data_IF_143443484846
#
_entry.id   IF_143443484846
#
_cell.length_a   1.000
_cell.length_b   1.000
_cell.length_c   1.000
_cell.angle_alpha   90.00
_cell.angle_beta   90.00
_cell.angle_gamma   90.00
#
_symmetry.space_group_name_H-M   'P 1'
#
loop_
_entity.id
_entity.type
_entity.pdbx_description
1 polymer ?
#
# COMPACT_ATOMS: atom_id res chain seq x y z
N UNK A 1 17.02 24.09 6.72
CA UNK A 1 18.25 23.89 7.09
C UNK A 1 18.62 25.47 7.45
N UNK A 2 18.91 25.44 8.98
CA UNK A 2 19.15 26.51 9.77
C UNK A 2 20.86 27.02 9.70
N UNK A 3 20.90 27.96 8.96
CA UNK A 3 22.33 28.21 8.71
C UNK A 3 22.20 29.28 10.20
N UNK A 4 23.49 29.44 11.00
CA UNK A 4 23.74 30.72 11.51
C UNK A 4 25.06 31.13 10.87
N UNK A 5 25.48 32.22 10.24
CA UNK A 5 27.12 32.49 10.29
C UNK A 5 27.84 33.41 11.23
N UNK A 6 28.78 33.03 11.63
CA UNK A 6 29.50 33.84 12.19
C UNK A 6 30.86 33.53 11.25
N UNK A 7 31.28 35.01 10.77
CA UNK A 7 32.21 35.31 10.08
C UNK A 7 32.68 34.30 8.80
N UNK A 8 31.55 33.85 8.22
CA UNK A 8 31.08 32.91 7.39
C UNK A 8 31.80 31.88 7.26
N UNK A 9 32.06 31.22 8.37
CA UNK A 9 32.44 30.11 8.43
C UNK A 9 31.19 28.67 8.65
N UNK A 10 31.32 27.64 7.99
CA UNK A 10 30.42 26.54 8.09
C UNK A 10 30.81 25.94 8.90
N UNK A 11 29.68 24.99 10.04
CA UNK A 11 29.51 24.02 10.61
C UNK A 11 28.90 23.15 10.54
N UNK A 12 29.04 21.83 10.68
CA UNK A 12 28.48 21.09 10.02
C UNK A 12 28.91 19.63 11.18
N UNK A 13 29.39 20.30 12.51
CA UNK A 13 28.68 19.10 13.70
C UNK A 13 28.89 19.94 15.14
N UNK A 14 28.26 18.64 16.03
CA UNK A 14 28.40 19.34 17.26
C UNK A 14 29.65 20.26 18.06
N UNK A 15 29.64 21.02 18.79
CA UNK A 15 30.99 21.38 19.26
C UNK A 15 30.42 22.91 19.86
N UNK A 16 31.56 23.54 20.77
CA UNK A 16 31.70 24.81 21.37
C UNK A 16 32.74 25.17 20.32
N UNK A 17 32.10 26.53 19.56
CA UNK A 17 33.16 27.31 18.80
C UNK A 17 33.00 28.53 19.20
N UNK A 18 34.25 29.60 19.19
CA UNK A 18 34.70 30.69 20.01
C UNK A 18 35.19 31.30 18.74
N UNK A 19 34.84 32.93 18.73
CA UNK A 19 35.47 33.88 17.63
C UNK A 19 36.01 34.71 18.78
N UNK A 20 36.98 35.65 18.20
CA UNK A 20 37.73 37.13 19.11
C UNK A 20 37.81 37.93 17.96
N UNK A 21 36.53 39.07 18.48
CA UNK A 21 36.65 40.39 17.57
C UNK A 21 37.72 41.38 18.54
N UNK A 22 37.88 42.32 17.96
CA UNK A 22 38.99 43.26 18.27
C UNK A 22 38.96 44.05 18.16
N UNK A 23 38.88 45.28 19.13
CA UNK A 23 38.63 46.61 18.28
C UNK A 23 39.76 47.48 18.19
N UNK A 24 39.59 48.78 17.86
CA UNK A 24 40.69 49.92 17.05
C UNK A 24 41.77 50.01 18.13
N UNK A 25 41.56 49.39 19.48
CA UNK A 25 42.18 49.91 20.33
C UNK A 25 43.25 48.44 21.11
N UNK A 26 42.86 47.56 20.37
CA UNK A 26 43.47 45.97 20.61
C UNK A 26 42.81 45.69 21.77
N UNK A 27 42.14 45.88 22.44
CA UNK A 27 41.32 44.68 23.35
C UNK A 27 40.12 44.25 22.71
N UNK A 28 40.29 42.85 22.82
CA UNK A 28 39.68 41.94 22.84
C UNK A 28 38.30 41.16 23.25
N UNK A 29 37.10 40.59 22.32
CA UNK A 29 35.83 39.77 23.10
C UNK A 29 35.49 38.69 22.90
N UNK A 30 35.48 37.54 23.48
CA UNK A 30 35.70 36.46 23.33
C UNK A 30 34.17 36.40 23.35
N UNK A 31 33.41 36.03 21.94
CA UNK A 31 32.24 35.08 21.39
C UNK A 31 32.09 33.53 22.04
N UNK A 32 31.18 33.02 21.99
CA UNK A 32 31.53 31.82 22.12
C UNK A 32 30.00 30.90 22.39
N UNK A 33 29.86 30.18 21.53
CA UNK A 33 28.55 29.43 21.41
C UNK A 33 29.04 28.00 21.17
N UNK A 34 27.98 27.63 22.37
CA UNK A 34 27.67 25.71 22.17
C UNK A 34 26.81 25.58 21.06
N UNK A 35 27.02 25.27 19.92
CA UNK A 35 26.67 24.56 18.78
C UNK A 35 26.31 22.71 18.85
N UNK A 36 24.49 22.25 19.05
CA UNK A 36 24.57 20.93 18.66
C UNK A 36 23.71 20.71 17.76
N UNK A 37 24.56 20.08 16.37
CA UNK A 37 23.94 19.43 15.36
C UNK A 37 23.75 18.30 15.16
N UNK A 38 22.50 17.69 15.01
CA UNK A 38 21.39 16.67 15.10
C UNK A 38 21.55 15.87 14.11
N UNK A 39 22.19 14.53 14.18
CA UNK A 39 22.21 13.92 12.81
C UNK A 39 20.83 13.47 11.89
N UNK A 40 20.43 14.18 10.72
CA UNK A 40 19.26 13.38 10.32
C UNK A 40 19.16 11.88 10.11
N UNK A 41 18.04 10.90 10.52
CA UNK A 41 18.11 10.13 10.42
C UNK A 41 17.11 9.72 9.20
N UNK A 42 18.04 8.65 8.06
CA UNK A 42 17.78 8.60 6.75
C UNK A 42 16.33 7.35 7.08
N UNK A 43 15.60 8.06 6.32
CA UNK A 43 14.02 7.07 6.36
C UNK A 43 14.26 5.79 5.60
N UNK A 44 13.53 5.20 6.17
CA UNK A 44 13.05 3.64 5.00
C UNK A 44 11.99 3.91 4.34
N UNK A 45 12.93 3.02 2.91
CA UNK A 45 11.37 2.78 2.26
C UNK A 45 11.22 1.81 1.82
N UNK A 46 9.43 1.47 2.60
CA UNK A 46 8.83 0.36 2.51
C UNK A 46 7.79 -0.07 1.22
N UNK A 47 8.15 -0.75 0.67
CA UNK A 47 7.58 -1.35 -1.02
C UNK A 47 5.95 -2.06 -0.78
N UNK A 48 5.30 -1.58 -1.05
CA UNK A 48 3.63 -2.46 -0.76
C UNK A 48 3.21 -2.86 -1.73
N UNK A 49 2.30 -3.70 -2.61
CA UNK A 49 1.59 -4.05 -3.18
C UNK A 49 0.25 -4.68 -2.22
N UNK A 50 -0.78 -3.85 -2.83
CA UNK A 50 -2.44 -3.86 -2.50
C UNK A 50 -3.51 -4.24 -3.61
N UNK A 51 -4.60 -4.66 -2.91
CA UNK A 51 -5.69 -4.13 -3.70
C UNK A 51 -6.70 -3.50 -2.61
N UNK A 52 -7.20 -2.68 -2.94
CA UNK A 52 -8.48 -1.54 -2.08
C UNK A 52 -7.80 -0.76 -1.44
N UNK A 53 -6.71 -0.83 -1.15
CA UNK A 53 -5.42 0.47 -0.61
C UNK A 53 -4.62 -0.07 0.26
N UNK A 54 -4.03 0.50 1.15
CA UNK A 54 -3.05 0.37 2.16
C UNK A 54 -3.15 1.03 2.93
N UNK A 55 -3.52 0.64 4.62
CA UNK A 55 -3.10 1.54 5.27
C UNK A 55 -1.80 1.88 6.13
N UNK A 56 -1.15 3.32 5.57
CA UNK A 56 0.28 3.28 6.48
C UNK A 56 0.02 4.45 7.33
N UNK A 57 0.18 4.31 8.54
CA UNK A 57 0.56 4.80 9.91
C UNK A 57 -0.89 5.37 10.00
N UNK A 58 -2.33 5.02 9.93
CA UNK A 58 -3.47 5.76 9.64
C UNK A 58 -4.13 6.51 9.10
N UNK A 59 -3.39 6.44 7.76
CA UNK A 59 -4.06 7.18 6.53
C UNK A 59 -3.94 6.02 5.53
N UNK A 60 -5.59 6.13 4.84
CA UNK A 60 -5.60 5.06 3.90
C UNK A 60 -4.94 5.71 3.01
N UNK A 61 -4.07 4.56 1.95
CA UNK A 61 -3.54 4.76 0.29
C UNK A 61 -3.90 4.02 -0.69
N UNK A 62 -5.12 4.57 -1.07
CA UNK A 62 -6.12 3.57 -2.72
C UNK A 62 -5.37 3.32 -3.90
N UNK A 63 -4.38 4.65 -3.99
CA UNK A 63 -3.74 4.85 -5.30
C UNK A 63 -2.74 4.32 -5.52
N UNK A 64 -1.59 3.97 -6.54
CA UNK A 64 -0.22 4.00 -7.10
C UNK A 64 0.38 5.14 -6.96
N UNK A 65 1.45 4.74 -6.03
CA UNK A 65 2.38 6.52 -5.85
C UNK A 65 3.43 5.97 -4.73
N UNK A 66 4.26 7.01 -4.85
CA UNK A 66 5.52 7.12 -3.78
C UNK A 66 4.68 8.28 -2.73
N UNK A 67 4.23 7.75 -1.46
CA UNK A 67 4.30 8.20 -0.25
C UNK A 67 5.52 9.22 0.58
N UNK A 68 5.07 10.51 1.27
CA UNK A 68 6.92 10.60 1.93
C UNK A 68 5.81 10.94 3.58
N UNK A 69 6.12 10.45 4.49
CA UNK A 69 5.77 11.20 5.63
C UNK A 69 6.96 11.30 6.59
N UNK A 70 6.44 12.57 7.35
CA UNK A 70 7.52 12.97 8.15
C UNK A 70 7.64 12.34 9.90
N UNK A 71 7.61 11.26 10.33
CA UNK A 71 7.88 10.95 11.67
C UNK A 71 8.95 12.02 12.33
N UNK A 72 8.45 12.77 13.27
CA UNK A 72 8.99 13.39 14.24
C UNK A 72 9.62 12.55 14.89
N UNK A 73 11.15 12.23 15.01
CA UNK A 73 11.93 11.63 15.99
C UNK A 73 11.65 12.60 17.41
N UNK A 74 11.78 11.54 18.96
CA UNK A 74 11.29 12.20 20.07
C UNK A 74 13.09 12.70 20.11
N UNK A 75 13.90 12.59 19.73
CA UNK A 75 15.09 13.43 19.78
C UNK A 75 15.23 14.53 19.01
N UNK A 76 14.88 15.72 19.59
CA UNK A 76 15.60 17.00 19.34
C UNK A 76 15.25 17.76 17.73
N UNK A 77 14.09 17.37 17.07
CA UNK A 77 13.42 17.85 16.17
C UNK A 77 14.50 17.92 14.63
N UNK A 78 14.92 17.04 14.60
CA UNK A 78 15.14 16.05 13.20
C UNK A 78 14.08 15.11 12.72
N UNK A 79 13.58 15.62 11.94
CA UNK A 79 12.53 14.75 11.40
C UNK A 79 12.85 14.00 10.66
N UNK A 80 12.47 12.63 10.27
CA UNK A 80 13.15 11.82 9.48
C UNK A 80 11.82 11.45 8.50
N UNK A 81 12.39 11.53 6.96
CA UNK A 81 11.42 11.26 6.01
C UNK A 81 11.12 9.96 5.63
N UNK A 82 10.22 8.92 6.05
CA UNK A 82 10.16 8.06 5.91
C UNK A 82 9.34 7.49 4.44
N UNK A 83 9.31 6.93 3.58
CA UNK A 83 8.72 6.70 2.21
C UNK A 83 7.72 5.24 1.88
N UNK A 84 6.83 5.62 1.44
CA UNK A 84 6.21 4.63 0.84
C UNK A 84 5.83 4.35 -0.49
N UNK A 85 6.73 3.35 -1.24
CA UNK A 85 6.12 2.92 -2.66
C UNK A 85 5.12 2.19 -2.53
N UNK A 86 3.91 2.58 -3.03
CA UNK A 86 2.94 1.98 -3.34
C UNK A 86 2.09 1.15 -4.71
N UNK A 87 2.28 0.01 -4.71
CA UNK A 87 1.47 -0.29 -6.30
C UNK A 87 0.05 -0.66 -6.13
N UNK A 88 -1.05 -0.12 -6.09
CA UNK A 88 -2.69 -0.65 -5.79
C UNK A 88 -3.48 -0.54 -6.80
N UNK A 89 -3.71 -1.82 -6.66
CA UNK A 89 -4.78 -2.19 -7.63
C UNK A 89 -6.54 -2.24 -7.46
N UNK A 90 -7.47 -1.67 -8.04
CA UNK A 90 -8.85 -1.92 -7.90
C UNK A 90 -8.43 -3.53 -7.00
N UNK A 91 -10.01 -3.80 -6.03
CA UNK A 91 -10.63 -4.37 -5.77
C UNK A 91 -11.60 -5.02 -6.58
N UNK A 92 -11.58 -6.24 -6.32
CA UNK A 92 -12.64 -7.23 -7.54
C UNK A 92 -13.83 -7.73 -6.98
N UNK A 93 -14.85 -7.61 -7.49
CA UNK A 93 -16.12 -8.68 -7.10
C UNK A 93 -16.56 -9.58 -7.67
N UNK A 94 -16.48 -10.47 -6.99
CA UNK A 94 -16.79 -12.32 -7.57
C UNK A 94 -17.93 -12.37 -7.46
N UNK A 95 -19.04 -11.32 -7.12
CA UNK A 95 -20.77 -11.75 -6.44
C UNK A 95 -21.28 -11.98 -7.80
N UNK A 96 -22.26 -13.45 -7.45
CA UNK A 96 -22.89 -14.08 -8.52
C UNK A 96 -23.97 -14.80 -7.73
N UNK A 97 -24.75 -14.85 -8.04
CA UNK A 97 -26.30 -15.72 -7.51
C UNK A 97 -27.09 -16.45 -8.62
N UNK A 98 -27.34 -17.58 -8.10
CA UNK A 98 -28.62 -18.56 -9.55
C UNK A 98 -29.77 -18.00 -8.81
N UNK A 99 -30.85 -18.14 -9.40
CA UNK A 99 -32.45 -18.08 -8.99
C UNK A 99 -32.70 -19.47 -7.65
N UNK A 100 -32.10 -20.65 -7.69
CA UNK A 100 -31.83 -21.78 -7.31
C UNK A 100 -30.94 -22.42 -6.64
N UNK A 101 -30.98 -23.50 -5.64
CA UNK A 101 -29.62 -24.15 -5.17
C UNK A 101 -29.75 -25.42 -5.51
N UNK A 102 -31.23 -25.99 -6.67
CA UNK A 102 -31.18 -27.53 -6.99
C UNK A 102 -32.43 -26.70 -8.43
N UNK A 103 -32.20 -27.96 -8.96
CA UNK A 103 -32.44 -28.21 -10.72
C UNK A 103 -33.05 -29.37 -10.45
N UNK A 104 -33.96 -29.95 -11.65
CA UNK A 104 -34.43 -31.07 -11.93
C UNK A 104 -33.69 -31.43 -13.23
N UNK A 105 -33.80 -32.67 -13.53
CA UNK A 105 -33.50 -33.35 -14.77
C UNK A 105 -34.53 -33.17 -15.92
N UNK A 106 -34.24 -32.35 -16.72
CA UNK A 106 -35.41 -31.60 -18.10
C UNK A 106 -35.83 -30.05 -17.60
N UNK A 107 -35.37 -29.02 -16.40
CA UNK A 107 -35.51 -28.31 -15.96
C UNK A 107 -35.17 -27.13 -17.47
N UNK A 108 -35.07 -25.56 -17.33
CA UNK A 108 -34.40 -25.31 -18.01
C UNK A 108 -32.79 -24.38 -17.63
N UNK A 109 -32.38 -24.35 -19.04
CA UNK A 109 -30.96 -24.07 -18.32
C UNK A 109 -30.78 -22.78 -16.99
N UNK A 110 -30.13 -22.39 -16.18
CA UNK A 110 -30.24 -21.92 -15.56
C UNK A 110 -29.27 -20.82 -15.49
N UNK A 111 -29.51 -19.30 -15.06
CA UNK A 111 -28.57 -18.12 -16.00
C UNK A 111 -28.03 -17.58 -14.59
N UNK A 112 -26.83 -17.12 -14.42
CA UNK A 112 -26.38 -17.06 -13.05
C UNK A 112 -27.12 -15.32 -13.30
N UNK A 113 -26.89 -14.46 -11.97
CA UNK A 113 -27.07 -12.84 -12.10
C UNK A 113 -25.71 -12.65 -11.11
N UNK A 114 -24.76 -11.96 -12.36
CA UNK A 114 -23.21 -11.50 -12.28
C UNK A 114 -24.02 -9.64 -11.41
N UNK A 115 -23.78 -10.34 -9.88
CA UNK A 115 -23.97 -8.46 -9.19
C UNK A 115 -22.73 -7.92 -9.12
N UNK A 116 -21.70 -8.48 -9.17
CA UNK A 116 -20.32 -7.84 -9.27
C UNK A 116 -19.45 -7.64 -10.61
N UNK A 117 -18.12 -7.62 -10.64
CA UNK A 117 -17.19 -7.26 -11.97
C UNK A 117 -17.69 -8.50 -13.32
N UNK A 118 -18.12 -7.98 -14.59
CA UNK A 118 -18.53 -8.68 -15.50
C UNK A 118 -17.32 -9.51 -15.97
N UNK A 119 -16.22 -8.98 -15.91
CA UNK A 119 -14.86 -9.52 -16.67
C UNK A 119 -14.32 -11.04 -16.42
N UNK A 120 -14.54 -11.45 -15.47
CA UNK A 120 -14.46 -13.16 -14.73
C UNK A 120 -14.75 -13.99 -16.08
N UNK A 121 -14.05 -15.21 -15.26
CA UNK A 121 -14.82 -16.57 -16.32
C UNK A 121 -15.38 -17.57 -14.95
N UNK A 122 -16.87 -18.48 -15.47
CA UNK A 122 -17.41 -19.56 -14.64
C UNK A 122 -16.23 -20.46 -14.94
N UNK A 123 -15.92 -21.66 -13.49
CA UNK A 123 -15.71 -22.71 -13.74
C UNK A 123 -16.32 -23.75 -12.72
N UNK A 124 -16.36 -25.21 -12.85
CA UNK A 124 -17.02 -25.82 -12.09
C UNK A 124 -16.41 -27.00 -11.63
N UNK A 125 -16.34 -27.68 -10.48
CA UNK A 125 -16.04 -29.15 -10.02
C UNK A 125 -16.78 -30.10 -12.12
N UNK A 126 -16.06 -31.09 -12.36
CA UNK A 126 -15.85 -32.13 -13.06
C UNK A 126 -17.31 -32.57 -12.65
N UNK A 127 -18.28 -32.45 -14.13
CA UNK A 127 -19.39 -33.45 -14.42
C UNK A 127 -20.38 -32.05 -14.68
N UNK A 128 -20.45 -30.98 -14.18
CA UNK A 128 -21.13 -29.76 -14.43
C UNK A 128 -20.99 -29.29 -15.92
N UNK A 129 -21.56 -29.40 -16.83
CA UNK A 129 -21.49 -28.89 -17.70
C UNK A 129 -21.74 -27.02 -17.82
N UNK A 130 -20.99 -25.92 -17.54
CA UNK A 130 -21.03 -24.90 -17.20
C UNK A 130 -20.60 -24.14 -19.09
N UNK A 131 -21.13 -22.93 -19.23
CA UNK A 131 -20.67 -22.51 -19.93
C UNK A 131 -19.38 -21.41 -18.97
N UNK A 132 -18.57 -21.48 -19.83
CA UNK A 132 -17.30 -20.21 -18.97
C UNK A 132 -17.40 -18.99 -19.34
N UNK A 133 -18.22 -18.18 -20.52
CA UNK A 133 -18.46 -17.15 -20.62
C UNK A 133 -19.43 -16.25 -19.59
N UNK A 134 -20.31 -17.31 -19.83
CA UNK A 134 -21.75 -16.68 -19.81
C UNK A 134 -22.56 -17.22 -18.79
N UNK A 135 -21.92 -18.43 -17.86
CA UNK A 135 -22.00 -19.41 -16.40
C UNK A 135 -23.30 -19.96 -16.85
N UNK A 136 -23.83 -19.95 -17.86
CA UNK A 136 -25.45 -20.82 -18.23
C UNK A 136 -25.50 -22.38 -17.84
N UNK A 137 -25.53 -22.92 -16.88
CA UNK A 137 -24.88 -24.45 -16.83
C UNK A 137 -26.07 -25.14 -17.58
N UNK A 138 -25.70 -26.17 -18.48
CA UNK A 138 -26.46 -27.05 -19.51
C UNK A 138 -27.05 -28.08 -18.68
N UNK A 139 -27.95 -28.26 -17.92
CA UNK A 139 -28.72 -29.25 -17.33
C UNK A 139 -28.73 -31.06 -18.02
N UNK A 140 -29.20 -30.40 -19.33
CA UNK A 140 -29.24 -31.80 -20.16
C UNK A 140 -27.93 -32.33 -19.91
N UNK A 141 -26.45 -31.66 -20.18
CA UNK A 141 -24.79 -32.17 -20.36
C UNK A 141 -24.43 -32.77 -18.98
N UNK A 142 -25.28 -32.71 -18.27
CA UNK A 142 -24.80 -32.58 -16.76
C UNK A 142 -25.05 -33.70 -16.26
N UNK A 143 -24.31 -34.71 -15.07
CA UNK A 143 -24.64 -35.46 -14.37
C UNK A 143 -25.12 -34.87 -12.70
N UNK A 144 -26.07 -35.99 -12.54
CA UNK A 144 -26.50 -35.32 -11.16
C UNK A 144 -25.57 -36.07 -10.30
N UNK A 145 -25.28 -34.69 -9.49
CA UNK A 145 -24.58 -34.63 -7.89
C UNK A 145 -24.76 -32.88 -7.68
N UNK A 146 -23.85 -33.20 -6.80
CA UNK A 146 -23.88 -31.75 -6.07
C UNK A 146 -22.38 -31.05 -6.74
N UNK A 147 -22.80 -29.84 -7.19
CA UNK A 147 -20.95 -29.34 -7.50
C UNK A 147 -20.62 -27.87 -7.08
N UNK A 148 -19.72 -27.35 -7.06
CA UNK A 148 -19.08 -25.98 -6.66
C UNK A 148 -18.93 -25.21 -8.06
N UNK A 149 -19.56 -24.46 -8.26
CA UNK A 149 -19.30 -23.61 -9.45
C UNK A 149 -18.60 -21.94 -8.83
N UNK A 150 -17.43 -21.72 -9.26
CA UNK A 150 -16.68 -20.51 -9.04
C UNK A 150 -16.58 -19.72 -10.31
N UNK A 151 -16.76 -18.35 -9.69
CA UNK A 151 -16.44 -17.21 -10.59
C UNK A 151 -14.79 -16.80 -10.46
N UNK A 152 -14.54 -16.50 -11.41
CA UNK A 152 -12.71 -15.67 -10.91
C UNK A 152 -12.85 -14.89 -11.63
N UNK A 153 -12.91 -13.80 -11.04
CA UNK A 153 -12.29 -12.16 -11.53
C UNK A 153 -10.72 -12.07 -11.10
N UNK A 154 -10.03 -11.59 -12.54
CA UNK A 154 -9.10 -11.47 -12.18
C UNK A 154 -9.12 -10.04 -12.36
N UNK A 155 -7.63 -9.70 -11.41
CA UNK A 155 -6.47 -9.05 -11.73
C UNK A 155 -5.74 -8.99 -12.06
N UNK A 156 -4.98 -8.99 -13.46
CA UNK A 156 -3.85 -9.72 -14.28
C UNK A 156 -2.30 -9.75 -13.72
N UNK A 157 -2.68 -9.37 -11.97
CA UNK A 157 -1.27 -9.60 -11.14
C UNK A 157 -1.00 -10.12 -9.78
N UNK A 158 -1.81 -10.72 -9.45
CA UNK A 158 -1.65 -11.19 -8.13
C UNK A 158 -1.73 -12.69 -8.07
N UNK A 159 -0.51 -13.53 -8.29
CA UNK A 159 0.24 -14.27 -7.40
C UNK A 159 -0.38 -14.24 -6.10
N UNK A 160 -1.37 -14.44 -4.98
CA UNK A 160 -1.54 -14.71 -3.63
C UNK A 160 -1.32 -13.74 -3.16
N UNK A 161 -1.85 -13.18 -1.91
CA UNK A 161 -1.27 -12.14 -1.31
C UNK A 161 0.01 -12.62 -0.18
N UNK A 162 0.40 -11.94 -0.05
CA UNK A 162 1.71 -12.44 1.36
C UNK A 162 1.04 -12.29 2.60
N UNK A 163 1.09 -13.60 3.28
CA UNK A 163 0.70 -13.70 4.79
C UNK A 163 0.39 -11.84 5.70
N UNK A 164 -0.52 -11.68 5.78
CA UNK A 164 -0.66 -10.59 6.95
C UNK A 164 -0.30 -11.21 8.19
N UNK A 165 0.75 -11.07 8.58
CA UNK A 165 1.19 -11.14 10.26
C UNK A 165 0.70 -10.26 10.97
N UNK A 166 -0.37 -10.39 11.70
CA UNK A 166 -1.51 -10.14 12.94
C UNK A 166 -0.11 -10.20 14.27
N UNK A 167 0.26 -8.86 14.16
CA UNK A 167 0.80 -8.84 15.49
C UNK A 167 -0.65 -8.56 16.62
#
# INVERSE_FOLDING_TARGET
MLQLYLEWVEYDSTGVYSDTATNIYGCDSLTSINLTINPRLFGDTTTIVACGGYDWNGVIYDSTGIYNDTLQSAVSGCDSIITLNLTSYPDVDASFTYDDGSYCVGDANPVPTITGDTTGSFTSSTGLAIDASSGVIDIASSNVGDYLVSYIVGNSNWQTPSPKVLE
#
